data_IF_499242280772
#
_entry.id   IF_499242280772
#
_cell.length_a   1.000
_cell.length_b   1.000
_cell.length_c   1.000
_cell.angle_alpha   90.00
_cell.angle_beta   90.00
_cell.angle_gamma   90.00
#
_symmetry.space_group_name_H-M   'P 1'
#
loop_
_entity.id
_entity.type
_entity.pdbx_description
1 polymer ?
#
# COMPACT_ATOMS: atom_id res chain seq x y z
N UNK A 1 1.89 6.00 -7.56
CA UNK A 1 1.61 6.05 -9.03
C UNK A 1 0.62 6.97 -9.71
N UNK A 2 -0.85 6.94 -8.63
CA UNK A 2 -1.60 8.17 -8.81
C UNK A 2 -0.85 9.69 -9.32
N UNK A 3 -0.43 9.84 -8.14
CA UNK A 3 0.38 11.33 -8.13
C UNK A 3 1.14 11.14 -9.80
N UNK A 4 1.90 10.68 -10.12
CA UNK A 4 2.83 10.46 -11.70
C UNK A 4 1.95 10.40 -13.20
N UNK A 5 0.88 10.15 -12.41
CA UNK A 5 -0.14 10.42 -13.61
C UNK A 5 -1.07 11.40 -13.53
N UNK A 6 -0.62 12.03 -12.88
CA UNK A 6 -1.74 13.71 -12.72
C UNK A 6 -0.42 14.26 -12.70
N UNK A 7 0.78 14.26 -12.33
CA UNK A 7 1.87 15.45 -12.59
C UNK A 7 2.79 14.58 -13.52
N UNK A 8 2.91 14.06 -14.22
CA UNK A 8 4.05 13.77 -14.87
C UNK A 8 5.06 13.97 -15.48
N UNK A 9 5.24 16.00 -15.23
CA UNK A 9 6.14 16.40 -15.32
C UNK A 9 7.01 16.64 -14.21
N UNK A 10 6.59 16.06 -12.79
CA UNK A 10 7.12 16.53 -11.50
C UNK A 10 7.93 15.33 -10.91
N UNK A 11 7.75 14.02 -11.76
CA UNK A 11 8.00 12.92 -11.32
C UNK A 11 9.17 12.32 -11.92
N UNK A 12 10.45 12.25 -11.61
CA UNK A 12 11.70 12.29 -13.09
C UNK A 12 11.79 10.52 -12.61
N UNK A 13 11.48 9.84 -11.43
CA UNK A 13 11.11 8.29 -12.00
C UNK A 13 10.49 7.73 -10.53
N UNK A 14 10.06 6.60 -10.99
CA UNK A 14 8.76 5.90 -10.24
C UNK A 14 9.67 4.60 -9.61
N UNK A 15 9.46 4.11 -8.23
CA UNK A 15 9.80 2.40 -8.14
C UNK A 15 8.53 2.19 -6.94
N UNK A 16 7.63 1.26 -7.58
CA UNK A 16 6.88 0.47 -7.38
C UNK A 16 7.39 -0.80 -6.77
N UNK A 17 6.79 -0.77 -5.49
CA UNK A 17 7.24 -2.29 -4.61
C UNK A 17 5.74 -2.89 -4.35
N UNK A 18 6.04 -4.16 -4.66
CA UNK A 18 4.48 -4.89 -4.52
C UNK A 18 2.96 -4.53 -5.30
N UNK A 19 3.02 -3.38 -5.72
CA UNK A 19 1.52 -2.50 -5.87
C UNK A 19 2.20 -1.62 -6.64
N UNK A 20 0.87 -1.42 -7.55
CA UNK A 20 0.80 -0.49 -9.03
C UNK A 20 -0.19 0.55 -8.52
N UNK A 21 -1.57 0.57 -9.24
CA UNK A 21 -2.45 1.37 -8.37
C UNK A 21 -4.09 0.15 -8.28
N UNK A 22 -3.97 0.70 -6.72
CA UNK A 22 -5.23 0.14 -6.32
C UNK A 22 -6.67 0.40 -7.11
N UNK A 23 -7.00 -0.53 -6.91
CA UNK A 23 -8.61 -0.93 -7.82
C UNK A 23 -9.64 -1.43 -7.11
N UNK A 24 -10.46 -1.22 -6.99
CA UNK A 24 -11.98 -1.94 -6.41
C UNK A 24 -11.90 -3.43 -7.24
N UNK A 25 -12.14 -4.65 -6.44
CA UNK A 25 -12.46 -5.99 -7.16
C UNK A 25 -13.69 -6.05 -8.01
N UNK A 26 -14.47 -4.99 -8.49
CA UNK A 26 -15.30 -5.40 -9.62
C UNK A 26 -16.10 -3.76 -9.25
N UNK A 27 -16.24 -2.95 -10.04
CA UNK A 27 -17.14 -2.12 -10.45
C UNK A 27 -18.92 -2.39 -10.49
N UNK A 28 -19.01 -3.84 -10.69
CA UNK A 28 -20.06 -4.97 -10.91
C UNK A 28 -20.98 -5.22 -9.57
N UNK A 29 -20.37 -5.03 -8.72
CA UNK A 29 -20.80 -5.20 -6.89
C UNK A 29 -20.82 -4.52 -6.56
N UNK A 30 -19.92 -3.16 -6.79
CA UNK A 30 -19.87 -1.49 -5.82
C UNK A 30 -21.20 -0.99 -5.36
N UNK A 31 -22.44 -0.85 -6.54
CA UNK A 31 -23.71 -0.85 -6.40
C UNK A 31 -24.16 -1.76 -5.08
N UNK A 32 -24.01 -2.88 -5.40
CA UNK A 32 -24.57 -3.99 -4.40
C UNK A 32 -24.14 -4.11 -2.78
N UNK A 33 -22.88 -3.62 -2.74
CA UNK A 33 -22.36 -3.10 -1.58
C UNK A 33 -22.31 -1.76 -0.84
N UNK A 34 -22.98 -0.70 -1.93
CA UNK A 34 -22.93 0.64 -1.47
C UNK A 34 -23.64 1.11 -0.15
N UNK A 35 -24.95 0.64 -0.27
CA UNK A 35 -25.62 0.75 1.00
C UNK A 35 -24.49 0.76 2.22
N UNK A 36 -24.02 -1.07 1.83
CA UNK A 36 -23.49 -1.58 3.28
C UNK A 36 -21.97 -1.09 3.49
N UNK A 37 -22.01 -0.49 2.71
CA UNK A 37 -20.42 0.60 2.71
C UNK A 37 -21.18 1.60 3.36
N UNK A 38 -22.25 2.04 3.02
CA UNK A 38 -22.69 3.76 3.45
C UNK A 38 -22.85 3.26 5.61
N UNK A 39 -23.71 2.76 5.44
CA UNK A 39 -23.76 2.35 7.04
C UNK A 39 -22.79 1.67 7.30
N UNK A 40 -21.44 1.00 7.16
CA UNK A 40 -20.11 1.02 7.82
C UNK A 40 -19.18 2.05 8.20
N UNK A 41 -19.48 2.98 7.38
CA UNK A 41 -18.80 4.50 7.71
C UNK A 41 -19.64 5.30 8.75
N UNK A 42 -20.58 5.25 8.68
CA UNK A 42 -21.69 5.99 9.33
C UNK A 42 -21.14 5.36 10.83
N UNK A 43 -21.25 3.87 10.76
CA UNK A 43 -21.06 3.27 12.11
C UNK A 43 -19.84 3.66 13.06
N UNK A 44 -18.84 3.61 11.86
CA UNK A 44 -17.41 3.86 12.30
C UNK A 44 -17.46 5.54 12.87
N UNK A 45 -18.14 6.60 12.14
CA UNK A 45 -18.25 7.72 13.17
C UNK A 45 -19.13 8.11 14.10
N UNK A 46 -19.79 7.38 14.46
CA UNK A 46 -20.63 7.41 15.26
C UNK A 46 -20.16 6.44 16.34
N UNK A 47 -18.95 5.71 16.07
CA UNK A 47 -18.74 4.80 17.75
C UNK A 47 -17.61 5.28 18.09
N UNK A 48 -17.44 5.19 19.67
CA UNK A 48 -16.34 5.31 19.96
C UNK A 48 -14.81 4.40 19.94
N UNK A 49 -13.83 5.13 19.50
CA UNK A 49 -12.85 4.07 18.70
C UNK A 49 -12.62 3.32 19.62
N UNK A 50 -12.60 2.09 19.34
CA UNK A 50 -11.99 0.95 19.77
C UNK A 50 -10.72 0.63 20.75
N UNK A 51 -10.08 1.29 20.11
CA UNK A 51 -8.50 1.50 20.21
C UNK A 51 -8.21 2.30 21.59
N UNK A 52 -9.49 2.83 22.07
CA UNK A 52 -9.43 3.54 23.76
C UNK A 52 -10.04 2.47 24.66
N UNK A 53 -10.37 1.49 24.56
CA UNK A 53 -11.17 0.71 24.95
C UNK A 53 -10.35 -0.35 26.05
N UNK A 54 -9.34 -1.48 25.58
CA UNK A 54 -8.61 -2.04 25.60
C UNK A 54 -7.35 -1.18 26.04
N UNK A 55 -6.44 -2.15 27.14
CA UNK A 55 -4.59 -1.44 27.19
C UNK A 55 -4.42 -2.51 26.41
N UNK A 56 -3.16 -1.21 25.26
CA UNK A 56 -2.26 -2.39 24.72
C UNK A 56 -1.04 -2.32 25.25
N UNK A 57 -0.39 -3.43 25.08
CA UNK A 57 1.10 -3.62 25.09
C UNK A 57 2.06 -3.31 24.50
N UNK A 58 3.33 -3.73 24.12
CA UNK A 58 4.24 -3.50 23.26
C UNK A 58 3.88 -4.70 22.53
N UNK A 59 3.73 -6.03 23.33
CA UNK A 59 3.59 -7.34 22.74
C UNK A 59 2.65 -7.58 21.97
N UNK A 60 1.30 -6.74 22.45
CA UNK A 60 0.34 -7.30 21.94
C UNK A 60 0.05 -5.98 20.69
N UNK A 61 0.76 -4.97 20.77
CA UNK A 61 0.90 -4.50 19.13
C UNK A 61 1.59 -5.25 18.05
N UNK A 62 2.93 -6.11 18.47
CA UNK A 62 3.30 -6.21 17.70
C UNK A 62 2.91 -7.50 17.09
N UNK A 63 2.03 -8.24 18.00
CA UNK A 63 0.45 -9.23 17.86
C UNK A 63 -0.50 -9.13 16.27
N UNK A 64 -0.67 -7.82 17.09
CA UNK A 64 -1.86 -7.54 16.29
C UNK A 64 -1.32 -6.67 14.81
N UNK A 65 0.35 -6.23 14.99
CA UNK A 65 0.82 -5.94 12.92
C UNK A 65 1.03 -7.23 12.50
N UNK A 66 1.76 -8.31 13.03
CA UNK A 66 1.50 -9.30 12.76
C UNK A 66 0.17 -10.12 11.93
N UNK A 67 -0.44 -9.85 12.71
CA UNK A 67 -1.95 -10.73 12.01
C UNK A 67 -2.67 -9.95 11.50
N UNK A 68 -2.31 -8.74 11.14
CA UNK A 68 -2.83 -7.78 10.08
C UNK A 68 -2.10 -7.95 8.84
N UNK A 69 -0.69 -8.04 8.95
CA UNK A 69 0.13 -8.46 7.73
C UNK A 69 0.84 -9.28 7.61
N UNK A 70 0.24 -10.04 6.67
CA UNK A 70 0.31 -11.23 5.94
C UNK A 70 2.10 -11.54 5.63
N UNK A 71 2.79 -12.20 6.39
CA UNK A 71 4.23 -12.69 5.97
C UNK A 71 5.14 -11.49 6.42
N UNK A 72 4.92 -10.86 6.96
CA UNK A 72 5.99 -9.92 8.14
C UNK A 72 6.24 -10.44 9.18
N UNK A 73 7.88 -10.20 9.47
CA UNK A 73 9.01 -11.19 10.66
C UNK A 73 8.73 -10.09 11.75
N UNK A 74 9.04 -10.82 12.54
CA UNK A 74 9.20 -10.45 14.23
C UNK A 74 9.91 -8.56 14.13
N UNK A 75 11.21 -9.05 13.50
CA UNK A 75 12.06 -7.85 13.56
C UNK A 75 11.11 -6.48 12.88
N UNK A 76 10.70 -6.42 11.79
CA UNK A 76 9.79 -5.75 10.81
C UNK A 76 8.74 -5.30 11.37
N UNK A 77 7.83 -6.32 12.21
CA UNK A 77 6.78 -6.23 13.26
C UNK A 77 7.38 -4.98 13.88
N UNK A 78 8.78 -5.53 14.98
CA UNK A 78 9.10 -4.64 16.36
C UNK A 78 9.33 -3.04 15.59
N UNK A 79 9.90 -2.72 14.07
CA UNK A 79 10.10 -1.48 14.07
C UNK A 79 8.47 -0.32 13.23
N UNK A 80 7.79 -1.94 13.15
CA UNK A 80 6.63 -0.85 12.47
C UNK A 80 6.21 -0.05 13.89
N UNK A 81 5.77 -0.78 14.81
CA UNK A 81 5.27 -0.97 16.27
C UNK A 81 6.09 0.44 17.16
N UNK A 82 7.33 0.33 16.89
CA UNK A 82 7.93 1.60 17.24
C UNK A 82 7.58 2.77 16.84
N UNK A 83 7.61 2.92 15.74
CA UNK A 83 7.11 4.11 14.53
C UNK A 83 5.27 4.52 15.01
N UNK A 84 4.46 3.60 14.88
CA UNK A 84 3.12 3.17 15.31
C UNK A 84 2.70 3.56 16.28
N UNK A 85 3.25 3.55 17.25
CA UNK A 85 2.79 3.58 18.93
C UNK A 85 3.36 4.70 19.47
N UNK A 86 2.51 5.18 20.57
CA UNK A 86 2.76 6.10 21.85
C UNK A 86 2.16 6.00 23.08
N UNK A 87 2.99 6.67 23.92
CA UNK A 87 1.82 6.89 25.36
C UNK A 87 1.46 8.25 25.30
N UNK A 88 0.49 8.26 25.95
CA UNK A 88 -0.53 9.36 25.82
C UNK A 88 -0.19 10.02 27.33
N UNK A 89 -0.92 11.00 27.57
CA UNK A 89 -0.21 11.85 29.33
C UNK A 89 -0.63 10.55 30.54
N UNK A 90 -1.38 9.36 30.51
CA UNK A 90 -1.61 8.66 31.23
C UNK A 90 -0.68 7.91 31.30
N UNK A 91 0.39 7.51 30.40
CA UNK A 91 1.06 6.54 30.38
C UNK A 91 0.60 5.44 29.60
N UNK A 92 -0.64 5.51 29.09
CA UNK A 92 -1.20 4.18 27.97
C UNK A 92 -0.91 4.27 26.74
N UNK A 93 -0.70 3.42 25.93
CA UNK A 93 -0.03 2.79 25.24
C UNK A 93 -1.52 2.65 23.70
N UNK A 94 -1.14 3.64 22.75
CA UNK A 94 -2.01 3.72 21.64
C UNK A 94 -1.45 3.83 20.14
N UNK A 95 -2.12 3.31 18.96
CA UNK A 95 -1.52 3.36 18.25
C UNK A 95 -1.90 5.10 17.49
N UNK A 96 -1.18 5.43 17.00
CA UNK A 96 -0.82 6.94 16.58
C UNK A 96 -1.88 7.05 15.00
N UNK A 97 -2.33 6.15 14.19
CA UNK A 97 -3.40 6.06 13.70
C UNK A 97 -4.68 6.55 13.57
N UNK A 98 -5.09 7.56 12.77
CA UNK A 98 -6.52 7.85 12.50
C UNK A 98 -7.27 6.59 12.83
N UNK A 99 -8.48 6.42 13.46
CA UNK A 99 -8.75 5.04 13.29
C UNK A 99 -10.30 5.33 12.01
N UNK A 100 -10.21 6.63 11.74
CA UNK A 100 -10.74 6.88 10.31
C UNK A 100 -10.66 6.15 9.16
N UNK A 101 -8.95 5.87 8.93
CA UNK A 101 -8.47 5.25 8.19
C UNK A 101 -9.09 3.86 8.37
N UNK A 102 -9.79 3.09 9.02
CA UNK A 102 -10.62 1.86 9.07
C UNK A 102 -11.47 1.69 7.89
N UNK A 103 -12.11 3.20 7.66
CA UNK A 103 -13.47 3.08 6.89
C UNK A 103 -13.17 2.67 5.44
N UNK A 104 -14.23 2.48 4.67
CA UNK A 104 -14.10 2.18 2.94
C UNK A 104 -14.21 3.43 2.30
N UNK A 105 -13.47 3.49 1.38
CA UNK A 105 -13.42 4.68 0.69
C UNK A 105 -15.04 4.22 -0.02
N UNK A 106 -15.80 5.48 -0.08
CA UNK A 106 -16.95 4.90 -0.57
C UNK A 106 -16.89 4.85 -2.35
N UNK A 107 -16.26 5.90 -2.72
CA UNK A 107 -15.93 5.35 -4.33
C UNK A 107 -15.00 5.52 -4.51
N UNK A 108 -14.48 3.57 -4.91
CA UNK A 108 -13.03 3.17 -5.48
C UNK A 108 -12.80 4.04 -6.54
N UNK A 109 -11.76 3.54 -7.38
CA UNK A 109 -10.96 3.67 -8.53
C UNK A 109 -11.46 2.17 -9.56
N UNK A 110 -11.81 2.88 -10.42
CA UNK A 110 -11.82 1.75 -11.01
C UNK A 110 -11.17 0.98 -12.30
N UNK A 111 -11.42 -0.09 -12.58
CA UNK A 111 -10.43 -0.85 -13.59
C UNK A 111 -9.80 -0.21 -14.68
N UNK A 112 -11.11 0.72 -15.14
CA UNK A 112 -10.53 1.51 -16.38
C UNK A 112 -9.83 2.67 -15.87
N UNK A 113 -10.35 3.61 -14.97
CA UNK A 113 -9.46 4.50 -14.39
C UNK A 113 -8.06 4.16 -14.12
N UNK A 114 -8.11 3.40 -13.51
CA UNK A 114 -6.12 2.71 -13.00
C UNK A 114 -5.61 2.29 -14.61
N UNK A 115 -6.36 2.05 -15.65
CA UNK A 115 -5.67 1.54 -16.90
C UNK A 115 -5.52 3.15 -17.14
N UNK A 116 -6.43 3.97 -17.45
CA UNK A 116 -5.87 5.16 -18.23
C UNK A 116 -4.45 6.38 -17.49
N UNK A 117 -4.64 5.73 -15.64
CA UNK A 117 -3.86 6.57 -15.24
C UNK A 117 -2.62 5.48 -15.24
N UNK A 118 -2.49 4.42 -15.65
CA UNK A 118 -1.20 3.71 -15.82
C UNK A 118 -0.53 4.25 -17.37
N UNK A 119 -1.13 4.59 -18.15
CA UNK A 119 -1.16 5.03 -19.58
C UNK A 119 -0.59 6.78 -19.37
N UNK A 120 -0.97 7.19 -18.46
CA UNK A 120 -0.48 9.00 -18.20
C UNK A 120 1.11 8.85 -17.79
N UNK A 121 1.55 7.72 -16.88
CA UNK A 121 2.74 7.73 -16.31
C UNK A 121 3.93 7.97 -17.40
N UNK A 122 4.24 8.80 -17.43
CA UNK A 122 5.73 9.54 -18.51
C UNK A 122 6.92 9.12 -17.90
N UNK A 123 6.94 9.21 -16.30
CA UNK A 123 8.23 8.68 -16.00
C UNK A 123 8.87 7.42 -16.07
N UNK A 124 9.95 7.16 -15.99
CA UNK A 124 10.39 5.24 -15.89
C UNK A 124 10.26 5.14 -14.80
N UNK A 125 9.67 3.83 -15.08
CA UNK A 125 9.03 3.17 -13.85
C UNK A 125 9.80 1.64 -13.15
N UNK A 126 10.28 1.35 -12.22
CA UNK A 126 10.77 0.54 -12.01
C UNK A 126 9.79 -0.47 -11.28
N UNK A 127 9.34 -1.64 -11.47
CA UNK A 127 8.21 -2.36 -10.55
C UNK A 127 9.47 -3.69 -9.88
N UNK A 128 9.40 -3.75 -8.62
CA UNK A 128 9.87 -4.79 -7.85
C UNK A 128 8.47 -5.58 -7.00
N UNK A 129 8.32 -6.77 -7.48
CA UNK A 129 7.02 -7.11 -7.17
C UNK A 129 7.27 -9.01 -6.60
N UNK A 130 6.43 -9.55 -6.08
CA UNK A 130 6.97 -10.86 -5.20
C UNK A 130 6.44 -11.69 -6.41
N UNK A 131 7.01 -12.99 -7.01
CA UNK A 131 6.52 -14.07 -7.29
C UNK A 131 5.28 -14.73 -7.04
N UNK A 132 4.57 -14.62 -5.88
CA UNK A 132 3.42 -14.99 -5.61
C UNK A 132 2.41 -13.80 -4.62
N UNK A 133 2.18 -12.65 -5.57
CA UNK A 133 1.25 -11.59 -5.41
C UNK A 133 0.19 -11.58 -4.17
N UNK A 134 0.65 -11.27 -2.93
CA UNK A 134 -0.94 -11.12 -2.11
C UNK A 134 -1.82 -10.23 -2.17
N UNK A 135 -1.74 -9.34 -3.07
CA UNK A 135 -2.80 -8.35 -3.23
C UNK A 135 -3.21 -8.51 -4.49
N UNK A 136 -4.35 -8.01 -4.96
CA UNK A 136 -4.94 -7.77 -6.57
C UNK A 136 -4.37 -6.68 -7.07
N UNK A 137 -4.17 -6.76 -8.39
CA UNK A 137 -3.53 -6.08 -9.19
C UNK A 137 -4.61 -5.73 -10.13
N UNK A 138 -4.74 -4.25 -11.11
CA UNK A 138 -5.41 -4.40 -12.06
C UNK A 138 -5.07 -5.14 -13.06
N UNK A 139 -6.22 -5.62 -13.80
CA UNK A 139 -5.93 -6.48 -15.24
C UNK A 139 -5.16 -5.72 -16.27
N UNK A 140 -3.94 -6.27 -16.29
CA UNK A 140 -3.10 -5.89 -17.59
C UNK A 140 -1.96 -4.93 -17.57
N UNK A 141 -2.16 -4.67 -15.95
CA UNK A 141 -1.70 -3.43 -15.59
C UNK A 141 0.21 -3.57 -15.77
N UNK A 142 0.68 -4.85 -15.91
CA UNK A 142 2.41 -4.77 -16.04
C UNK A 142 2.05 -4.89 -17.83
N UNK A 143 1.06 -5.42 -18.40
CA UNK A 143 1.04 -5.64 -20.21
C UNK A 143 1.22 -3.48 -20.60
N UNK A 144 0.36 -2.94 -19.29
CA UNK A 144 0.16 -1.36 -20.01
C UNK A 144 1.40 -0.68 -19.49
N UNK A 145 1.82 -1.20 -18.25
CA UNK A 145 3.25 -0.43 -18.58
C UNK A 145 4.31 -0.78 -19.78
N UNK A 146 4.58 -1.71 -19.54
CA UNK A 146 5.46 -2.49 -20.58
C UNK A 146 4.72 -1.95 -21.87
N UNK A 147 3.69 -1.51 -22.47
CA UNK A 147 3.62 -1.14 -23.90
C UNK A 147 3.73 0.06 -23.71
N UNK A 148 3.49 1.20 -22.81
CA UNK A 148 3.18 2.39 -22.99
C UNK A 148 4.22 3.29 -22.00
N UNK A 149 5.47 2.90 -21.34
CA UNK A 149 6.19 3.24 -21.11
C UNK A 149 7.80 2.39 -21.44
N UNK A 150 8.36 3.37 -22.06
CA UNK A 150 9.51 2.61 -23.11
C UNK A 150 10.52 2.42 -21.70
N UNK A 151 10.55 2.86 -20.48
CA UNK A 151 11.91 3.16 -19.69
C UNK A 151 11.14 1.99 -18.41
N UNK A 152 10.34 1.00 -18.63
CA UNK A 152 9.36 0.25 -17.73
C UNK A 152 10.40 -1.27 -17.50
N UNK A 153 10.84 -1.28 -16.20
CA UNK A 153 11.76 -2.38 -15.61
C UNK A 153 10.87 -3.07 -14.94
N UNK A 154 10.87 -4.31 -15.03
CA UNK A 154 10.16 -5.27 -13.38
C UNK A 154 11.62 -6.33 -13.07
N UNK A 155 11.27 -6.39 -11.98
CA UNK A 155 11.76 -7.70 -11.42
C UNK A 155 11.08 -8.23 -10.23
N UNK A 156 11.33 -9.75 -10.12
CA UNK A 156 10.18 -10.22 -9.18
C UNK A 156 10.97 -11.07 -8.49
N UNK A 157 10.95 -11.09 -6.88
CA UNK A 157 11.79 -11.49 -6.15
C UNK A 157 10.64 -12.49 -5.10
N UNK A 158 11.45 -13.29 -4.59
CA UNK A 158 10.93 -14.35 -3.70
C UNK A 158 10.54 -13.56 -2.11
N UNK A 159 9.30 -13.88 -1.46
CA UNK A 159 9.27 -13.40 -0.24
C UNK A 159 7.83 -12.85 -0.28
N UNK A 160 7.38 -12.60 0.90
CA UNK A 160 6.16 -11.69 1.01
C UNK A 160 5.84 -10.28 0.73
N UNK A 161 4.76 -9.68 0.67
CA UNK A 161 4.35 -7.95 0.43
C UNK A 161 5.39 -7.13 0.97
N UNK A 162 6.03 -7.85 2.16
CA UNK A 162 6.90 -6.89 2.90
C UNK A 162 8.45 -7.34 3.04
N UNK A 163 8.65 -7.73 1.69
CA UNK A 163 9.72 -8.04 0.82
C UNK A 163 11.01 -7.16 1.30
N UNK A 164 10.41 -5.88 1.20
CA UNK A 164 11.06 -4.74 1.11
C UNK A 164 11.58 -4.63 2.35
N UNK A 165 11.43 -4.83 3.47
CA UNK A 165 11.59 -5.04 5.21
C UNK A 165 12.58 -6.12 5.14
N UNK A 166 12.44 -7.28 4.61
CA UNK A 166 12.79 -8.54 4.95
C UNK A 166 14.39 -9.08 3.90
N UNK A 167 14.38 -8.06 3.18
CA UNK A 167 15.60 -8.38 1.84
C UNK A 167 15.88 -7.04 1.43
N UNK A 168 16.44 -6.43 2.80
CA UNK A 168 16.70 -5.06 2.32
C UNK A 168 17.95 -4.77 1.44
N UNK A 169 19.07 -5.43 1.89
CA UNK A 169 20.20 -5.22 0.70
C UNK A 169 19.43 -5.18 -0.93
N UNK A 170 19.34 -6.11 -1.00
CA UNK A 170 18.95 -6.89 -2.30
C UNK A 170 17.76 -5.70 -3.01
N UNK A 171 16.88 -5.01 -1.99
CA UNK A 171 15.98 -4.34 -2.42
C UNK A 171 16.51 -2.88 -2.85
N UNK A 172 17.57 -2.49 -2.08
CA UNK A 172 17.99 -0.99 -2.17
C UNK A 172 18.80 -1.12 -2.96
N UNK A 173 20.01 -2.26 -3.42
CA UNK A 173 20.74 -2.25 -4.80
C UNK A 173 19.99 -1.90 -6.00
N UNK A 174 18.96 -2.22 -6.06
CA UNK A 174 17.99 -3.01 -7.20
C UNK A 174 17.26 -1.15 -7.34
N UNK A 175 17.15 -0.73 -6.29
CA UNK A 175 16.38 0.71 -5.91
C UNK A 175 17.69 1.68 -6.87
N UNK A 176 18.68 1.70 -5.96
CA UNK A 176 20.09 2.22 -6.16
C UNK A 176 20.04 2.47 -7.68
N UNK A 177 20.52 1.10 -8.46
CA UNK A 177 21.13 1.55 -9.48
C UNK A 177 20.18 1.94 -10.44
N UNK A 178 18.41 1.96 -10.27
CA UNK A 178 17.74 2.88 -11.19
C UNK A 178 17.47 3.78 -11.15
N UNK A 179 17.79 4.60 -9.70
CA UNK A 179 18.11 6.11 -9.35
C UNK A 179 19.22 6.64 -10.15
N UNK A 180 20.21 5.59 -9.61
CA UNK A 180 21.33 6.49 -10.29
C UNK A 180 21.20 6.11 -11.97
N UNK A 181 20.46 5.71 -12.67
CA UNK A 181 20.39 5.73 -14.04
C UNK A 181 19.67 6.52 -14.68
N UNK A 182 18.24 7.42 -13.99
CA UNK A 182 16.86 7.91 -13.66
C UNK A 182 16.48 9.44 -13.38
N UNK A 183 17.18 9.49 -12.30
CA UNK A 183 17.25 10.48 -11.10
C UNK A 183 17.79 11.60 -10.98
N UNK A 184 18.70 11.91 -12.24
CA UNK A 184 19.79 12.80 -11.73
C UNK A 184 18.77 14.37 -12.33
#
# INVERSE_FOLDING_TARGET
>A
MAYAAAYPEEVSCLVALDAIIGVERSSKTFWKNAAARIDKNIEYHVKVPKSYQNELTYEKAIELVRSSRIGIDDASAKLLVERSVRRDTHDKLHFTRDESLRNTHLIPFSEHMAEEAIKAIQAPVLFIGTVKPQWPMPKNSIELLKKHNPNFEMTLVDGSHHFHMTHVDSIFEQINRYFNKYAQ
#
